data_IF_281218345653
#
_entry.id   IF_281218345653
#
_cell.length_a   1.000
_cell.length_b   1.000
_cell.length_c   1.000
_cell.angle_alpha   90.00
_cell.angle_beta   90.00
_cell.angle_gamma   90.00
#
_symmetry.space_group_name_H-M   'P 1'
#
loop_
_entity.id
_entity.type
_entity.pdbx_description
1 polymer ?
#
# COMPACT_ATOMS: atom_id res chain seq x y z
N UNK A 1 22.01 -4.46 32.52
CA UNK A 1 20.71 -3.50 32.15
C UNK A 1 19.92 -4.25 31.29
N UNK A 2 20.24 -4.66 30.39
CA UNK A 2 19.68 -5.65 29.14
C UNK A 2 18.32 -6.70 29.72
N UNK A 3 19.09 -7.14 30.51
CA UNK A 3 17.80 -8.36 31.01
C UNK A 3 16.37 -7.68 31.35
N UNK A 4 16.73 -6.15 32.31
CA UNK A 4 15.75 -5.85 33.08
C UNK A 4 14.91 -4.99 32.36
N UNK A 5 15.53 -4.31 31.12
CA UNK A 5 14.93 -3.88 29.70
C UNK A 5 13.84 -4.90 29.21
N UNK A 6 14.61 -5.56 28.79
CA UNK A 6 14.10 -7.20 27.81
C UNK A 6 12.79 -7.89 28.21
N UNK A 7 12.74 -7.48 30.20
CA UNK A 7 11.85 -8.31 30.92
C UNK A 7 10.39 -7.05 30.90
N UNK A 8 11.02 -5.61 30.92
CA UNK A 8 9.92 -4.62 30.75
C UNK A 8 9.02 -4.69 29.62
N UNK A 9 9.85 -4.91 28.32
CA UNK A 9 9.39 -4.73 27.03
C UNK A 9 8.64 -6.68 27.18
N UNK A 10 8.82 -7.22 27.61
CA UNK A 10 8.10 -8.57 27.30
C UNK A 10 7.04 -8.41 27.85
N UNK A 11 6.99 -7.67 29.20
CA UNK A 11 5.71 -7.18 29.54
C UNK A 11 4.51 -6.47 29.73
N UNK A 12 5.34 -5.65 28.15
CA UNK A 12 4.35 -4.11 28.26
C UNK A 12 4.24 -4.29 26.29
N UNK A 13 4.96 -5.86 25.89
CA UNK A 13 4.23 -5.91 24.53
C UNK A 13 2.57 -5.31 23.61
N UNK A 14 1.82 -5.83 24.63
CA UNK A 14 0.35 -4.95 24.07
C UNK A 14 0.09 -3.71 23.79
N UNK A 15 0.81 -3.01 24.87
CA UNK A 15 1.18 -1.23 25.04
C UNK A 15 1.55 -1.37 23.99
N UNK A 16 3.18 -1.65 23.97
CA UNK A 16 4.20 -1.22 22.84
C UNK A 16 3.71 -1.34 21.56
N UNK A 17 2.76 -2.16 21.49
CA UNK A 17 2.06 -2.64 20.33
C UNK A 17 1.05 -1.90 19.60
N UNK A 18 -0.05 -1.23 20.57
CA UNK A 18 -0.55 0.34 21.12
C UNK A 18 -0.06 1.16 20.00
N UNK A 19 1.18 1.29 21.00
CA UNK A 19 1.89 2.64 20.62
C UNK A 19 1.89 2.56 19.28
N UNK A 20 2.90 1.49 18.70
CA UNK A 20 2.77 1.17 16.99
C UNK A 20 1.50 1.60 16.31
N UNK A 21 0.76 1.05 16.74
CA UNK A 21 -0.76 1.32 15.87
C UNK A 21 -1.09 2.86 15.98
N UNK A 22 -0.98 3.67 16.71
CA UNK A 22 -1.45 4.90 16.90
C UNK A 22 0.13 5.59 16.30
N UNK A 23 0.82 5.03 16.19
CA UNK A 23 2.21 6.04 15.13
C UNK A 23 2.13 5.40 14.03
N UNK A 24 1.81 4.52 13.41
CA UNK A 24 1.76 4.38 12.22
C UNK A 24 0.23 5.05 11.64
N UNK A 25 -0.89 5.23 12.36
CA UNK A 25 -2.23 6.17 12.08
C UNK A 25 -1.62 7.93 11.66
N UNK A 26 -0.16 7.93 13.03
CA UNK A 26 0.10 9.44 12.89
C UNK A 26 1.10 9.53 11.78
N UNK A 27 1.79 8.78 10.99
CA UNK A 27 2.44 8.55 9.50
C UNK A 27 1.78 8.80 8.86
N UNK A 28 1.03 8.31 8.53
CA UNK A 28 0.24 8.12 7.31
C UNK A 28 -0.98 9.39 7.38
N UNK A 29 -1.06 9.80 8.86
CA UNK A 29 -1.78 11.54 9.19
C UNK A 29 -1.14 12.23 8.95
N UNK A 30 0.37 12.51 8.80
CA UNK A 30 1.32 13.51 9.08
C UNK A 30 1.44 14.24 7.46
N UNK A 31 1.30 12.65 6.67
CA UNK A 31 1.61 12.81 5.26
C UNK A 31 0.26 13.57 4.63
N UNK A 32 -0.78 12.82 4.96
CA UNK A 32 -2.48 13.60 4.56
C UNK A 32 -2.64 14.64 5.02
N UNK A 33 -1.85 15.26 5.98
CA UNK A 33 -2.07 16.79 6.62
C UNK A 33 -1.24 17.82 5.64
N UNK A 34 0.16 17.09 5.34
CA UNK A 34 1.37 17.70 3.96
C UNK A 34 0.32 17.80 2.94
N UNK A 35 -0.30 16.84 2.39
CA UNK A 35 -0.42 17.44 1.04
C UNK A 35 -2.12 18.15 0.85
N UNK A 36 -2.84 18.05 2.22
CA UNK A 36 -3.92 19.20 2.40
C UNK A 36 -3.40 20.56 3.31
N UNK A 37 -2.18 21.12 3.39
CA UNK A 37 -1.46 21.80 3.66
C UNK A 37 -2.37 23.40 3.39
N UNK A 38 -2.41 23.62 2.33
CA UNK A 38 -3.15 24.83 1.47
C UNK A 38 -4.40 24.68 1.68
N UNK A 39 -5.34 23.69 1.92
CA UNK A 39 -6.76 23.51 2.14
C UNK A 39 -6.87 24.32 3.39
N UNK A 40 -7.76 25.52 3.38
CA UNK A 40 -8.39 26.12 4.68
C UNK A 40 -8.60 25.11 5.92
N UNK A 41 -8.39 26.07 7.24
CA UNK A 41 -8.67 24.96 8.34
C UNK A 41 -9.99 24.75 8.20
N UNK A 42 -10.74 23.93 8.21
CA UNK A 42 -12.22 23.22 8.32
C UNK A 42 -12.56 22.30 7.09
N UNK A 43 -11.67 22.18 5.73
CA UNK A 43 -12.12 22.12 5.11
C UNK A 43 -11.19 20.72 4.60
N UNK A 44 -10.54 20.48 5.34
CA UNK A 44 -9.81 18.83 5.95
C UNK A 44 -10.47 17.81 6.44
N UNK A 45 -10.74 16.88 5.89
CA UNK A 45 -11.56 15.57 6.33
C UNK A 45 -11.08 14.93 7.41
N UNK A 46 -9.04 14.74 7.69
CA UNK A 46 -9.29 14.59 8.60
C UNK A 46 -7.31 14.40 8.63
N UNK A 47 -6.78 15.05 9.39
CA UNK A 47 -5.14 14.88 9.63
C UNK A 47 -4.82 13.88 10.78
N UNK A 48 -3.44 14.48 11.05
CA UNK A 48 -2.50 13.60 12.00
C UNK A 48 -2.96 13.19 13.36
N UNK A 49 -4.19 13.60 13.72
CA UNK A 49 -4.69 13.65 15.42
C UNK A 49 -5.69 12.43 14.69
N UNK A 50 -6.88 12.78 13.71
CA UNK A 50 -7.85 11.62 12.96
C UNK A 50 -7.12 10.31 13.11
N UNK A 51 -6.12 10.27 12.00
CA UNK A 51 -5.73 8.86 11.71
C UNK A 51 -4.74 8.26 12.55
N UNK A 52 -4.02 8.92 13.75
CA UNK A 52 -3.61 8.24 14.76
C UNK A 52 -4.94 7.29 15.38
N UNK A 53 -5.52 8.58 15.78
CA UNK A 53 -6.61 7.93 16.59
C UNK A 53 -7.58 6.21 15.76
N UNK A 54 -7.45 6.66 14.47
CA UNK A 54 -7.71 5.41 13.38
C UNK A 54 -7.31 4.11 13.99
N UNK A 55 -5.50 4.48 13.72
CA UNK A 55 -5.01 3.17 13.80
C UNK A 55 -4.62 3.16 15.44
N UNK A 56 -5.05 3.30 16.24
CA UNK A 56 -5.30 3.09 18.18
C UNK A 56 -6.41 2.17 17.63
N UNK A 57 -7.26 2.92 17.21
CA UNK A 57 -8.80 2.21 17.28
C UNK A 57 -8.67 0.76 16.61
N UNK A 58 -8.01 0.88 15.92
CA UNK A 58 -7.54 -0.70 14.85
C UNK A 58 -7.03 -1.70 15.94
N UNK A 59 -5.46 -1.07 16.43
CA UNK A 59 -4.83 -1.95 17.25
C UNK A 59 -6.27 -2.42 18.77
N UNK A 60 -7.10 -1.33 18.65
CA UNK A 60 -8.15 -2.20 20.02
C UNK A 60 -9.03 -2.66 19.56
N UNK A 61 -9.51 -2.76 18.27
CA UNK A 61 -10.71 -3.79 17.96
C UNK A 61 -9.84 -5.30 17.52
N UNK A 62 -8.84 -5.04 17.53
CA UNK A 62 -7.84 -6.32 17.51
C UNK A 62 -8.12 -6.95 18.86
N UNK A 63 -7.50 -6.35 19.54
CA UNK A 63 -7.80 -6.98 21.25
C UNK A 63 -8.88 -7.16 22.00
N UNK A 64 -9.93 -6.30 21.12
CA UNK A 64 -11.20 -6.93 21.72
C UNK A 64 -11.64 -7.98 21.01
N UNK A 65 -11.27 -8.33 19.65
CA UNK A 65 -11.66 -9.26 18.89
C UNK A 65 -10.92 -10.30 19.66
N UNK A 66 -9.96 -10.61 20.10
CA UNK A 66 -9.28 -11.46 20.77
C UNK A 66 -9.78 -12.12 22.03
N UNK A 67 -10.05 -10.80 22.84
CA UNK A 67 -10.30 -10.51 24.43
C UNK A 67 -12.22 -11.46 24.66
N UNK A 68 -12.71 -10.59 23.94
CA UNK A 68 -14.33 -10.33 24.47
C UNK A 68 -15.04 -10.71 22.92
N UNK A 69 -15.19 -10.43 21.72
CA UNK A 69 -15.67 -11.06 20.91
C UNK A 69 -15.41 -10.84 19.36
N UNK A 70 -15.42 -11.83 18.25
CA UNK A 70 -14.54 -11.90 17.03
C UNK A 70 -15.33 -10.71 16.38
N UNK A 71 -16.36 -10.10 16.66
CA UNK A 71 -17.54 -9.46 15.86
C UNK A 71 -16.89 -7.61 16.50
N UNK A 72 -15.96 -7.47 17.38
CA UNK A 72 -15.30 -6.32 17.63
C UNK A 72 -14.95 -5.84 16.31
N UNK A 73 -13.89 -6.62 16.26
CA UNK A 73 -12.91 -5.69 14.48
C UNK A 73 -14.18 -5.25 13.05
N UNK A 74 -15.12 -6.75 12.45
CA UNK A 74 -15.75 -6.01 11.76
C UNK A 74 -16.98 -4.90 12.21
N UNK A 75 -17.61 -5.31 13.42
CA UNK A 75 -18.60 -3.79 13.41
C UNK A 75 -17.36 -2.44 13.77
N UNK A 76 -16.39 -2.56 14.22
CA UNK A 76 -15.37 -1.04 14.45
C UNK A 76 -15.17 -0.97 13.32
N UNK A 77 -14.62 -1.26 12.33
CA UNK A 77 -14.11 -1.52 10.98
C UNK A 77 -15.51 -0.64 10.17
N UNK A 78 -16.61 -1.26 9.90
CA UNK A 78 -17.73 -0.73 9.32
C UNK A 78 -18.32 0.71 10.09
N UNK A 79 -17.80 1.02 10.91
CA UNK A 79 -18.38 2.08 11.90
C UNK A 79 -17.24 3.32 11.12
N UNK A 80 -16.08 3.25 11.20
CA UNK A 80 -15.44 3.48 11.04
C UNK A 80 -15.04 4.01 9.40
N UNK A 81 -15.87 3.05 8.19
CA UNK A 81 -15.68 3.13 6.59
C UNK A 81 -17.41 4.08 6.71
N UNK A 82 -18.28 3.83 7.42
CA UNK A 82 -19.88 4.63 7.75
C UNK A 82 -19.17 6.05 8.24
N UNK A 83 -18.07 6.66 8.82
CA UNK A 83 -18.27 7.30 9.47
C UNK A 83 -16.93 8.60 8.29
N UNK A 84 -15.79 7.70 7.43
CA UNK A 84 -15.48 8.33 6.27
C UNK A 84 -16.24 8.07 5.06
N UNK A 85 -17.15 7.70 4.97
CA UNK A 85 -18.15 7.84 3.71
C UNK A 85 -19.43 9.42 3.95
N UNK A 86 -19.85 9.74 5.41
CA UNK A 86 -20.17 10.76 5.67
C UNK A 86 -19.59 11.62 5.47
N UNK A 87 -18.16 12.07 6.39
CA UNK A 87 -17.23 13.20 6.02
C UNK A 87 -17.37 13.58 4.49
N UNK A 88 -17.00 12.37 3.60
CA UNK A 88 -16.30 12.21 2.22
C UNK A 88 -17.73 12.84 1.44
N UNK A 89 -19.18 12.00 1.86
CA UNK A 89 -20.13 12.89 0.94
C UNK A 89 -20.66 14.57 1.67
N UNK A 90 -20.41 14.78 2.73
CA UNK A 90 -20.04 16.20 3.24
C UNK A 90 -19.50 17.00 2.42
N UNK A 91 -18.40 16.65 2.12
CA UNK A 91 -17.31 17.07 1.21
C UNK A 91 -17.67 17.51 -0.07
N UNK A 92 -18.21 16.53 -0.74
CA UNK A 92 -18.82 16.33 -2.25
C UNK A 92 -19.41 17.88 -2.61
N UNK A 93 -20.29 18.29 -1.55
CA UNK A 93 -21.59 19.16 -1.53
C UNK A 93 -20.89 20.43 -1.60
N UNK A 94 -19.52 20.72 -0.72
CA UNK A 94 -18.41 21.84 -0.79
C UNK A 94 -17.00 21.94 -1.67
N UNK A 95 -16.89 20.93 -2.63
CA UNK A 95 -15.56 20.70 -3.31
C UNK A 95 -15.83 19.33 -3.89
N UNK A 96 -15.19 19.98 -5.11
CA UNK A 96 -15.88 19.18 -6.40
C UNK A 96 -14.19 18.05 -6.62
N UNK A 97 -14.09 17.61 -5.50
CA UNK A 97 -12.33 16.58 -5.61
C UNK A 97 -13.45 14.81 -5.26
N UNK A 98 -12.80 14.15 -6.14
CA UNK A 98 -13.64 13.14 -6.67
C UNK A 98 -12.72 11.84 -5.91
N UNK A 99 -11.08 12.42 -5.14
CA UNK A 99 -10.39 11.37 -4.98
C UNK A 99 -10.67 10.60 -3.36
N UNK A 100 -10.89 9.39 -3.74
CA UNK A 100 -11.52 8.37 -2.73
C UNK A 100 -10.29 7.91 -1.90
N UNK A 101 -9.03 8.41 -2.27
CA UNK A 101 -7.45 7.97 -1.82
C UNK A 101 -7.60 8.21 -0.48
N UNK A 102 -8.19 9.61 0.43
CA UNK A 102 -8.10 9.48 1.75
C UNK A 102 -8.90 8.62 2.34
N UNK A 103 -9.85 8.03 2.00
CA UNK A 103 -10.90 7.26 2.65
C UNK A 103 -10.33 5.67 2.21
N UNK A 104 -9.90 5.66 1.57
CA UNK A 104 -9.05 4.16 1.35
C UNK A 104 -8.03 4.57 2.16
N UNK A 105 -6.78 5.39 2.78
CA UNK A 105 -5.76 5.27 3.51
C UNK A 105 -6.22 5.25 4.52
N UNK A 106 -7.77 5.80 5.13
CA UNK A 106 -8.41 5.69 6.84
C UNK A 106 -8.47 4.22 6.98
N UNK A 107 -9.26 3.57 6.13
CA UNK A 107 -9.34 2.61 6.13
C UNK A 107 -8.12 1.54 6.53
N UNK A 108 -7.36 1.54 5.83
CA UNK A 108 -5.97 1.01 5.53
C UNK A 108 -5.13 1.30 6.90
N UNK A 109 -5.25 2.56 7.53
CA UNK A 109 -4.24 2.88 8.53
C UNK A 109 -5.26 1.99 10.11
N UNK A 110 -6.50 1.82 9.70
CA UNK A 110 -7.11 0.92 10.58
C UNK A 110 -6.49 -0.31 10.94
N UNK A 111 -7.04 -0.71 9.66
CA UNK A 111 -5.85 -2.46 9.15
C UNK A 111 -4.89 -2.73 9.73
N UNK A 112 -3.94 -1.51 9.57
CA UNK A 112 -2.47 -1.67 10.01
C UNK A 112 -2.65 -1.34 11.28
N UNK A 113 -3.13 -0.62 12.30
CA UNK A 113 -3.16 -0.86 13.98
C UNK A 113 -3.96 -2.04 13.98
N UNK A 114 -4.44 -3.00 13.67
CA UNK A 114 -4.70 -4.13 13.88
C UNK A 114 -4.37 -5.02 13.81
N UNK A 115 -3.24 -5.45 12.26
CA UNK A 115 -1.83 -5.78 12.14
C UNK A 115 -0.86 -5.82 12.90
N UNK A 116 -0.61 -4.51 13.76
CA UNK A 116 0.29 -4.46 14.29
C UNK A 116 0.17 -4.89 16.07
N UNK A 117 -0.91 -5.27 16.37
CA UNK A 117 -1.53 -5.85 17.69
C UNK A 117 -1.77 -7.37 17.52
N UNK A 118 -2.34 -7.30 16.74
CA UNK A 118 -2.95 -9.14 16.33
C UNK A 118 -1.80 -9.85 15.44
N UNK A 119 -1.01 -9.70 14.63
CA UNK A 119 0.38 -10.01 13.78
C UNK A 119 1.05 -9.93 13.92
N UNK A 120 1.96 -8.95 13.43
CA UNK A 120 2.96 -8.63 13.74
C UNK A 120 3.33 -6.65 13.40
N UNK A 121 3.85 -6.17 14.40
CA UNK A 121 4.62 -5.02 14.00
C UNK A 121 5.41 -4.36 13.34
N UNK A 122 5.89 -5.43 12.86
CA UNK A 122 7.36 -5.07 11.85
C UNK A 122 6.28 -5.17 10.24
N UNK A 123 5.63 -5.79 9.73
CA UNK A 123 4.72 -6.17 8.67
C UNK A 123 3.98 -5.02 8.58
N UNK A 124 2.70 -4.52 10.08
CA UNK A 124 1.94 -3.32 10.09
C UNK A 124 3.06 -1.72 9.66
N UNK A 125 4.11 -1.95 9.90
CA UNK A 125 5.26 -0.43 9.82
C UNK A 125 5.49 -0.85 7.90
N UNK A 126 6.16 -1.91 7.67
CA UNK A 126 6.26 -1.75 6.50
C UNK A 126 5.45 -1.63 5.31
N UNK A 127 3.92 -2.27 5.72
CA UNK A 127 2.60 -1.68 4.78
C UNK A 127 2.20 -0.50 4.87
N UNK A 128 2.87 0.55 6.14
CA UNK A 128 2.21 1.62 6.53
C UNK A 128 2.91 2.83 6.11
N UNK A 129 4.53 2.12 5.90
CA UNK A 129 5.16 2.89 5.12
C UNK A 129 5.35 2.91 3.52
N UNK A 130 4.85 1.94 2.83
CA UNK A 130 4.84 1.55 1.59
C UNK A 130 3.61 2.75 1.20
N UNK A 131 2.07 2.28 2.23
CA UNK A 131 0.73 2.97 1.85
C UNK A 131 1.53 4.49 1.58
N UNK A 132 2.27 4.98 2.94
CA UNK A 132 2.34 6.69 2.93
C UNK A 132 3.30 7.01 1.69
N UNK A 133 4.54 6.20 1.27
CA UNK A 133 4.47 6.72 -0.04
C UNK A 133 3.76 6.61 -1.60
N UNK A 134 3.41 5.60 -1.29
CA UNK A 134 2.18 5.49 -3.02
C UNK A 134 1.32 7.01 -2.71
N UNK A 135 1.12 7.01 -1.15
CA UNK A 135 -0.21 8.28 -1.21
C UNK A 135 0.75 9.67 -1.79
N UNK A 136 1.47 9.84 -0.91
CA UNK A 136 2.81 10.73 -1.32
C UNK A 136 3.09 11.45 -2.95
N UNK A 137 3.19 10.49 -3.66
CA UNK A 137 3.52 10.19 -4.99
C UNK A 137 2.34 10.37 -6.02
N UNK A 138 1.31 10.60 -5.67
CA UNK A 138 0.24 10.57 -6.55
C UNK A 138 0.51 11.41 -7.68
N UNK A 139 1.10 12.89 -7.87
CA UNK A 139 1.43 13.56 -8.54
C UNK A 139 2.55 12.91 -9.49
N UNK A 140 3.31 12.71 -8.85
CA UNK A 140 4.31 11.76 -9.85
C UNK A 140 4.16 10.72 -10.66
N UNK A 141 3.36 9.96 -9.97
CA UNK A 141 2.64 8.19 -10.45
C UNK A 141 1.50 9.33 -12.02
N UNK A 142 0.86 10.34 -11.52
CA UNK A 142 -0.29 10.69 -12.60
C UNK A 142 0.66 11.36 -13.90
N UNK A 143 1.57 11.93 -13.50
CA UNK A 143 2.82 12.51 -14.38
C UNK A 143 3.27 11.26 -15.19
N UNK A 144 3.70 10.35 -14.81
CA UNK A 144 4.56 9.12 -15.02
C UNK A 144 3.36 8.45 -16.50
N UNK A 145 2.02 8.08 -15.84
CA UNK A 145 0.85 7.74 -16.35
C UNK A 145 0.54 8.43 -17.90
N UNK A 146 0.70 9.90 -17.33
CA UNK A 146 0.31 10.64 -18.57
C UNK A 146 1.32 10.51 -19.75
N UNK A 147 2.86 10.52 -19.38
CA UNK A 147 3.95 10.15 -20.02
C UNK A 147 3.59 8.72 -21.32
N UNK A 148 3.16 7.39 -20.40
CA UNK A 148 2.41 6.66 -21.42
C UNK A 148 2.06 6.70 -22.52
N UNK A 149 2.21 6.03 -23.53
CA UNK A 149 1.47 6.24 -25.05
C UNK A 149 0.76 4.92 -24.83
N UNK A 150 -0.43 4.94 -25.56
CA UNK A 150 -1.13 3.99 -25.55
C UNK A 150 -0.66 2.52 -25.71
N UNK A 151 -0.59 2.81 -26.64
CA UNK A 151 1.05 1.25 -27.40
C UNK A 151 1.76 0.84 -26.54
N UNK A 152 2.33 1.60 -25.56
CA UNK A 152 3.65 1.30 -24.88
C UNK A 152 2.74 0.58 -23.20
N UNK A 153 1.60 0.60 -22.94
CA UNK A 153 0.82 0.56 -21.87
C UNK A 153 0.30 -0.87 -22.37
N UNK A 154 0.12 -0.86 -23.48
CA UNK A 154 -0.77 -2.36 -24.16
C UNK A 154 0.29 -2.72 -24.38
N UNK A 155 1.34 -2.95 -24.72
CA UNK A 155 2.86 -3.98 -24.46
C UNK A 155 3.02 -4.61 -23.30
N UNK A 156 2.88 -3.29 -22.40
CA UNK A 156 3.67 -3.90 -21.29
C UNK A 156 2.37 -4.98 -20.51
N UNK A 157 1.09 -4.54 -20.79
CA UNK A 157 0.14 -5.53 -20.30
C UNK A 157 0.00 -6.83 -21.01
N UNK A 158 0.65 -6.44 -22.38
CA UNK A 158 0.17 -8.24 -22.84
C UNK A 158 1.79 -8.75 -22.74
N UNK A 159 2.55 -7.93 -22.44
CA UNK A 159 3.89 -8.95 -21.90
C UNK A 159 3.44 -9.77 -20.77
N UNK A 160 2.90 -8.30 -19.69
CA UNK A 160 3.10 -9.45 -18.56
C UNK A 160 2.06 -10.27 -18.19
N UNK A 161 0.68 -10.49 -18.58
CA UNK A 161 -0.57 -11.26 -19.23
C UNK A 161 -0.07 -12.63 -20.05
N UNK A 162 0.74 -12.71 -20.69
CA UNK A 162 1.26 -14.08 -21.39
C UNK A 162 2.55 -14.49 -20.43
N UNK A 163 3.60 -13.76 -19.99
CA UNK A 163 4.58 -14.05 -18.64
C UNK A 163 3.82 -14.81 -17.79
N UNK A 164 2.95 -14.07 -17.16
CA UNK A 164 2.25 -14.42 -15.71
C UNK A 164 1.67 -15.64 -16.20
N UNK A 165 0.37 -15.98 -17.16
CA UNK A 165 -0.42 -17.00 -17.88
C UNK A 165 0.71 -18.14 -18.46
N UNK A 166 1.50 -17.48 -19.06
CA UNK A 166 1.62 -18.88 -19.95
C UNK A 166 3.32 -19.65 -19.13
N UNK A 167 4.00 -19.00 -18.53
CA UNK A 167 4.93 -19.42 -17.73
C UNK A 167 4.93 -20.34 -17.01
N UNK A 168 3.19 -20.58 -15.73
CA UNK A 168 3.38 -21.27 -15.53
C UNK A 168 2.34 -22.79 -15.88
N UNK A 169 1.93 -22.86 -17.35
CA UNK A 169 1.37 -23.48 -18.40
C UNK A 169 2.54 -24.17 -19.02
N UNK A 170 3.48 -23.43 -19.34
CA UNK A 170 4.91 -24.44 -20.07
C UNK A 170 5.24 -25.35 -18.89
N UNK A 171 5.20 -26.66 -19.51
CA UNK A 171 6.10 -27.75 -19.52
C UNK A 171 7.15 -27.72 -18.90
N UNK A 172 7.98 -28.01 -17.77
CA UNK A 172 9.57 -27.90 -17.27
C UNK A 172 10.07 -29.37 -17.40
N UNK A 173 9.98 -29.29 -18.72
CA UNK A 173 10.68 -31.11 -18.88
C UNK A 173 11.49 -30.62 -20.15
N UNK A 174 13.05 -31.17 -20.46
CA UNK A 174 13.64 -31.10 -21.68
C UNK A 174 12.79 -32.28 -22.88
N UNK A 175 12.47 -31.60 -23.76
CA UNK A 175 11.96 -31.95 -25.11
C UNK A 175 13.16 -31.83 -26.32
N UNK A 176 12.48 -32.21 -27.42
CA UNK A 176 12.75 -32.44 -28.95
C UNK A 176 13.95 -33.14 -29.10
N UNK A 177 14.88 -33.56 -30.35
CA UNK A 177 16.03 -34.72 -30.70
C UNK A 177 16.79 -34.15 -29.58
N UNK A 178 17.78 -35.13 -28.75
CA UNK A 178 18.76 -34.50 -27.99
C UNK A 178 18.20 -34.22 -26.36
N UNK A 179 16.48 -33.76 -26.28
CA UNK A 179 16.34 -33.43 -24.84
C UNK A 179 17.30 -31.57 -24.84
N UNK A 180 17.14 -30.90 -25.49
CA UNK A 180 17.94 -29.51 -25.37
C UNK A 180 16.94 -28.72 -24.90
N UNK A 181 15.73 -28.78 -25.44
CA UNK A 181 14.98 -27.57 -25.06
C UNK A 181 14.20 -27.71 -24.13
N UNK A 182 14.39 -26.64 -23.16
CA UNK A 182 13.12 -26.76 -21.86
C UNK A 182 11.81 -25.61 -22.56
N UNK A 183 10.83 -25.45 -22.68
CA UNK A 183 9.95 -24.63 -23.53
C UNK A 183 9.71 -23.38 -21.86
N UNK A 184 9.94 -23.79 -21.00
CA UNK A 184 9.99 -23.03 -19.85
C UNK A 184 11.18 -21.92 -19.41
N UNK A 185 12.70 -22.80 -20.16
CA UNK A 185 13.59 -21.56 -19.94
C UNK A 185 13.65 -21.19 -21.23
N UNK A 186 13.46 -21.29 -22.29
CA UNK A 186 13.41 -20.31 -23.51
C UNK A 186 12.23 -19.42 -23.29
N UNK A 187 11.12 -19.77 -22.57
CA UNK A 187 10.00 -18.66 -22.65
C UNK A 187 10.59 -17.88 -21.21
N UNK A 188 11.23 -18.22 -20.51
CA UNK A 188 11.72 -17.26 -19.10
C UNK A 188 12.93 -15.95 -19.88
N UNK A 189 13.92 -16.46 -20.37
CA UNK A 189 14.49 -15.85 -21.91
C UNK A 189 14.30 -14.60 -22.43
N UNK A 190 13.11 -15.28 -23.54
CA UNK A 190 11.99 -14.01 -23.91
C UNK A 190 11.76 -12.98 -22.90
N UNK A 191 11.14 -13.49 -21.40
CA UNK A 191 10.73 -12.55 -20.38
C UNK A 191 11.56 -11.70 -20.04
N UNK A 192 13.15 -12.38 -19.78
CA UNK A 192 13.96 -11.24 -19.50
C UNK A 192 14.65 -10.65 -20.76
N UNK A 193 14.57 -11.24 -21.53
CA UNK A 193 15.34 -9.72 -22.55
C UNK A 193 13.97 -8.72 -22.95
N UNK A 194 12.85 -9.27 -23.16
CA UNK A 194 11.48 -8.30 -23.48
C UNK A 194 11.45 -7.03 -22.13
N UNK A 195 11.72 -7.40 -20.78
CA UNK A 195 11.94 -6.82 -19.05
C UNK A 195 13.13 -5.86 -19.33
N UNK A 196 14.36 -6.54 -19.90
CA UNK A 196 15.27 -5.93 -19.99
C UNK A 196 15.23 -4.28 -21.01
N UNK A 197 14.78 -4.73 -22.09
CA UNK A 197 14.41 -3.89 -23.47
C UNK A 197 13.65 -2.93 -23.13
N UNK A 198 12.39 -3.31 -22.40
CA UNK A 198 11.50 -2.55 -22.26
C UNK A 198 11.86 -1.52 -20.65
N UNK A 199 12.84 -2.18 -19.74
CA UNK A 199 13.06 -0.84 -18.60
C UNK A 199 14.49 -0.40 -19.40
N UNK A 200 15.07 -0.77 -20.37
CA UNK A 200 16.50 0.46 -21.16
C UNK A 200 15.40 1.39 -21.95
N UNK A 201 14.52 1.53 -22.77
CA UNK A 201 13.73 2.24 -23.20
C UNK A 201 13.19 2.92 -22.14
N UNK A 202 12.34 2.62 -21.48
CA UNK A 202 11.78 3.45 -20.58
C UNK A 202 12.56 4.71 -19.33
N UNK A 203 13.85 3.76 -19.18
CA UNK A 203 15.16 4.53 -18.30
C UNK A 203 15.63 5.59 -19.72
N UNK A 204 16.02 5.32 -21.12
CA UNK A 204 15.98 6.08 -21.73
C UNK A 204 15.09 7.50 -22.30
N UNK A 205 13.94 7.12 -21.89
CA UNK A 205 13.05 8.21 -22.38
C UNK A 205 12.61 8.99 -21.11
N UNK A 206 12.94 8.42 -19.70
CA UNK A 206 12.61 9.07 -18.30
C UNK A 206 14.16 10.34 -18.18
N UNK A 207 15.53 9.56 -18.90
CA UNK A 207 16.54 9.82 -18.48
C UNK A 207 17.35 10.77 -19.37
N UNK A 208 16.83 10.39 -20.89
CA UNK A 208 17.33 10.80 -22.08
C UNK A 208 16.75 12.23 -22.94
N UNK A 209 15.99 13.23 -22.19
CA UNK A 209 16.02 14.31 -22.47
C UNK A 209 17.05 15.33 -22.35
N UNK A 210 17.95 14.94 -21.09
CA UNK A 210 19.33 16.33 -21.28
C UNK A 210 20.15 15.42 -22.09
N UNK A 211 19.88 16.28 -23.60
CA UNK A 211 21.03 16.81 -24.60
C UNK A 211 20.22 17.06 -25.75
N UNK A 212 20.94 18.46 -25.30
CA UNK A 212 20.81 19.28 -27.04
C UNK A 212 21.88 20.26 -26.61
#
# INVERSE_FOLDING_TARGET
MDDVAAQFLAGNQTTLNLAVALLLGAIIGLERGWDAREQKSGERIAGIRTFALVGLLGGISALLAREITEWAFPVLLVSVVAMAIVAYSERLEHIRNFSITGMVGMVLTFCFGAVAVAVDPVIATAAAVVTAIILDNKQEIHGWVNKLKEHELDAALKLLLISVVMLPLLPNEKMGPGGVLNPREIWWMVVMIASISFVGYFAIRVAGTRKG
#
